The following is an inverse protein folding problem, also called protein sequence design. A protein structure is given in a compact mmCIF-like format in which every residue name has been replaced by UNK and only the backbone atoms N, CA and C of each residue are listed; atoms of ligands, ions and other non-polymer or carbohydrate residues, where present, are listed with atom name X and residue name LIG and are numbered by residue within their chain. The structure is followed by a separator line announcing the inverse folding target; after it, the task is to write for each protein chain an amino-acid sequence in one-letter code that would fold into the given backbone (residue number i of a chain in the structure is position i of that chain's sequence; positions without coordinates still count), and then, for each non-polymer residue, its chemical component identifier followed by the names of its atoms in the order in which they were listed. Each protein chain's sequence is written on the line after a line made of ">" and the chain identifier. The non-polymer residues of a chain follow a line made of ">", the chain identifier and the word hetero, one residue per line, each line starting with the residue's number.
data_IF_212555607576
#
_entry.id   IF_212555607576
#
_cell.length_a   1.000
_cell.length_b   1.000
_cell.length_c   1.000
_cell.angle_alpha   90.00
_cell.angle_beta   90.00
_cell.angle_gamma   90.00
#
_symmetry.space_group_name_H-M   'P 1'
#
loop_
_entity.id
_entity.type
_entity.pdbx_description
1 polymer ?
#
# COMPACT_ATOMS: atom_id res chain seq x y z
N UNK A 1 0.45 -11.69 4.14
CA UNK A 1 -0.32 -10.38 3.72
C UNK A 1 -0.20 -9.22 3.59
N UNK A 2 0.11 -8.17 4.57
CA UNK A 2 0.21 -6.98 4.96
C UNK A 2 2.12 -6.61 4.71
N UNK A 3 2.69 -7.58 5.37
CA UNK A 3 4.46 -8.26 4.92
C UNK A 3 4.61 -7.20 3.32
N UNK A 4 4.49 -8.15 2.87
CA UNK A 4 4.21 -8.42 1.41
C UNK A 4 3.51 -6.59 0.47
N UNK A 5 2.94 -6.33 1.07
CA UNK A 5 2.44 -5.09 0.77
C UNK A 5 3.20 -4.24 0.88
N UNK A 6 3.63 -4.07 1.91
CA UNK A 6 5.12 -2.87 3.08
C UNK A 6 6.10 -3.41 1.83
N UNK A 7 6.84 -4.18 1.69
CA UNK A 7 8.00 -4.84 0.80
C UNK A 7 7.25 -4.12 -0.32
N UNK A 8 6.28 -4.24 -1.35
CA UNK A 8 5.99 -4.00 -2.17
C UNK A 8 5.76 -1.82 -2.15
N UNK A 9 5.43 -1.37 -1.69
CA UNK A 9 5.05 0.03 -1.27
C UNK A 9 6.55 0.58 -1.19
N UNK A 10 7.89 0.22 -0.26
CA UNK A 10 8.46 0.28 0.00
C UNK A 10 9.54 0.37 -1.40
N UNK A 11 9.33 -0.68 -2.09
CA UNK A 11 9.81 -0.59 -3.64
C UNK A 11 8.96 0.03 -5.16
N UNK A 12 8.26 0.75 -4.46
CA UNK A 12 7.18 1.88 -5.36
C UNK A 12 7.93 3.11 -5.53
N UNK A 13 8.56 3.94 -6.64
CA UNK A 13 8.88 4.93 -6.48
C UNK A 13 7.67 6.08 -6.09
N UNK A 14 8.32 6.78 -5.14
CA UNK A 14 7.03 8.07 -5.09
C UNK A 14 6.61 7.78 -3.43
N UNK A 15 7.09 6.34 -3.02
CA UNK A 15 6.42 6.05 -1.78
C UNK A 15 7.51 6.67 -0.42
N UNK A 16 6.71 8.16 -0.04
CA UNK A 16 7.34 8.59 1.22
C UNK A 16 7.65 7.95 2.07
N UNK A 17 5.82 7.57 2.91
CA UNK A 17 5.81 6.73 3.87
C UNK A 17 4.52 5.50 3.67
N UNK A 18 4.63 4.54 3.88
CA UNK A 18 3.24 3.66 3.92
C UNK A 18 3.14 2.89 5.27
N UNK A 19 1.87 3.18 5.67
CA UNK A 19 1.16 2.74 6.86
C UNK A 19 0.17 1.51 6.58
N UNK A 20 0.38 0.16 7.04
CA UNK A 20 -0.81 -0.70 6.73
C UNK A 20 -1.43 -1.20 8.03
N UNK A 21 -2.56 -0.92 8.14
CA UNK A 21 -3.62 -1.33 9.14
C UNK A 21 -4.24 -2.19 9.01
N UNK A 22 -3.87 -3.63 9.98
CA UNK A 22 -4.42 -4.92 9.80
C UNK A 22 -5.39 -5.16 10.35
N UNK A 23 -5.62 -4.26 11.27
CA UNK A 23 -6.52 -4.45 12.37
C UNK A 23 -7.58 -3.84 11.47
N UNK A 24 -8.21 -2.64 10.56
CA UNK A 24 -8.84 -2.23 9.99
C UNK A 24 -8.65 -2.70 8.06
N UNK A 25 -8.02 -3.05 8.16
CA UNK A 25 -7.92 -3.51 6.69
C UNK A 25 -7.53 -2.46 5.52
N UNK A 26 -6.91 -1.17 6.07
CA UNK A 26 -6.50 -0.20 5.65
C UNK A 26 -5.25 -0.02 5.29
N UNK A 27 -4.80 0.52 3.63
CA UNK A 27 -3.38 0.68 3.36
C UNK A 27 -3.30 2.35 3.33
N UNK A 28 -2.72 3.06 4.23
CA UNK A 28 -2.73 4.66 3.57
C UNK A 28 -1.06 4.63 3.48
N UNK A 29 -1.12 5.24 1.98
CA UNK A 29 0.18 5.49 1.92
C UNK A 29 0.34 7.18 1.56
N UNK A 30 1.25 7.90 2.11
CA UNK A 30 1.61 9.11 1.87
C UNK A 30 2.82 9.42 0.74
N UNK A 31 2.85 9.89 -0.33
CA UNK A 31 3.56 10.51 -1.29
C UNK A 31 3.03 10.41 -2.79
N UNK A 32 3.77 10.55 -4.02
CA UNK A 32 3.85 10.86 -5.05
C UNK A 32 3.45 9.39 -5.65
N UNK A 33 3.30 8.73 -4.95
CA UNK A 33 3.57 7.00 -5.31
C UNK A 33 2.03 6.88 -5.87
N UNK A 34 1.97 6.59 -7.39
CA UNK A 34 0.63 6.10 -7.92
C UNK A 34 -0.44 5.26 -7.67
N UNK A 35 -1.65 5.86 -7.14
CA UNK A 35 -2.83 4.36 -6.74
C UNK A 35 -2.72 3.05 -7.68
N UNK A 36 -2.27 3.22 -8.95
CA UNK A 36 -2.06 2.34 -9.49
C UNK A 36 -1.28 0.85 -8.94
N UNK A 37 -0.01 1.33 -8.74
CA UNK A 37 1.16 0.70 -8.68
C UNK A 37 0.67 0.01 -6.46
N UNK A 38 0.21 0.99 -6.24
CA UNK A 38 -0.24 0.40 -4.44
C UNK A 38 -1.86 -0.56 -4.76
N UNK A 39 -2.60 -0.63 -5.95
CA UNK A 39 -3.46 -0.80 -6.38
C UNK A 39 -2.93 -2.63 -6.56
N UNK A 40 -2.10 -2.60 -7.71
CA UNK A 40 -1.21 -3.42 -7.87
C UNK A 40 -0.76 -4.64 -7.10
N UNK A 41 -0.36 -3.32 -6.00
CA UNK A 41 0.55 -4.29 -4.70
C UNK A 41 -0.23 -5.01 -4.10
N UNK A 42 -1.69 -4.51 -4.01
CA UNK A 42 -2.81 -4.83 -3.00
C UNK A 42 -3.72 -6.04 -3.85
N UNK A 43 -3.56 -6.28 -5.44
CA UNK A 43 -4.24 -7.40 -5.58
C UNK A 43 -4.03 -8.61 -5.43
N UNK A 44 -5.07 -9.40 -5.31
CA UNK A 44 -5.01 -10.46 -4.16
C UNK A 44 -5.30 -10.56 -2.72
N UNK A 45 -5.49 -8.84 -2.18
CA UNK A 45 -5.47 -9.01 -0.65
C UNK A 45 -7.03 -8.45 -0.14
N UNK A 46 -7.41 -8.13 0.45
CA UNK A 46 -9.03 -7.76 0.57
C UNK A 46 -8.47 -6.40 1.33
N UNK A 47 -7.85 -5.89 0.82
CA UNK A 47 -7.86 -4.18 1.75
C UNK A 47 -7.81 -3.16 0.24
N UNK A 48 -8.55 -1.81 1.04
CA UNK A 48 -8.96 -0.60 0.69
C UNK A 48 -7.55 0.26 0.99
N UNK A 49 -7.27 1.24 -0.31
CA UNK A 49 -6.23 2.14 -0.50
C UNK A 49 -7.36 3.38 0.38
N UNK A 50 -6.76 3.81 0.76
CA UNK A 50 -7.32 5.54 1.02
C UNK A 50 -6.07 6.54 0.81
N UNK A 51 -6.26 7.55 0.33
CA UNK A 51 -5.53 8.85 -0.78
C UNK A 51 -5.75 9.85 0.77
#
# INVERSE_FOLDING_TARGET
>A
CANTVKERFSNVPGVTNVEVSLEDKVATVEGDASVDALQASLEGTKYSIKK
#
